data_IF_923009657236
#
_entry.id   IF_923009657236
#
_cell.length_a   1.000
_cell.length_b   1.000
_cell.length_c   1.000
_cell.angle_alpha   90.00
_cell.angle_beta   90.00
_cell.angle_gamma   90.00
#
_symmetry.space_group_name_H-M   'P 1'
#
loop_
_entity.id
_entity.type
_entity.pdbx_description
1 polymer ?
#
# COMPACT_ATOMS: atom_id res chain seq x y z
N UNK A 1 -10.72 -4.85 17.37
CA UNK A 1 -9.80 -5.70 17.19
C UNK A 1 -9.68 -6.53 15.68
N UNK A 2 -10.74 -7.11 15.46
CA UNK A 2 -11.53 -7.40 13.78
C UNK A 2 -11.28 -6.69 12.77
N UNK A 3 -12.20 -5.51 12.90
CA UNK A 3 -11.98 -4.40 11.85
C UNK A 3 -10.51 -3.78 11.56
N UNK A 4 -9.90 -3.47 12.46
CA UNK A 4 -8.28 -3.34 12.79
C UNK A 4 -7.28 -4.30 11.71
N UNK A 5 -8.08 -5.65 11.72
CA UNK A 5 -7.59 -6.79 11.26
C UNK A 5 -7.78 -6.30 9.51
N UNK A 6 -9.03 -6.00 9.24
CA UNK A 6 -9.58 -6.12 7.67
C UNK A 6 -9.17 -4.67 7.08
N UNK A 7 -9.07 -3.56 7.72
CA UNK A 7 -8.81 -2.54 7.14
C UNK A 7 -7.17 -2.63 6.90
N UNK A 8 -6.24 -3.27 7.56
CA UNK A 8 -4.46 -3.74 7.44
C UNK A 8 -4.33 -4.41 5.62
N UNK A 9 -5.43 -5.23 5.80
CA UNK A 9 -5.79 -6.01 4.24
C UNK A 9 -5.93 -5.89 3.39
N UNK A 10 -7.24 -4.89 3.72
CA UNK A 10 -7.86 -3.72 2.56
C UNK A 10 -6.65 -2.71 1.87
N UNK A 11 -6.31 -2.42 2.87
CA UNK A 11 -4.94 -1.15 2.18
C UNK A 11 -4.06 -2.11 1.17
N UNK A 12 -3.78 -3.08 2.09
CA UNK A 12 -2.67 -3.73 1.54
C UNK A 12 -2.64 -4.37 0.25
N UNK A 13 -3.86 -4.99 0.19
CA UNK A 13 -4.34 -5.89 -1.25
C UNK A 13 -4.61 -4.32 -2.34
N UNK A 14 -4.95 -3.23 -1.91
CA UNK A 14 -5.14 -2.23 -3.04
C UNK A 14 -3.79 -1.78 -3.32
N UNK A 15 -2.87 -1.74 -2.51
CA UNK A 15 -1.65 -1.36 -2.96
C UNK A 15 -1.12 -2.61 -4.00
N UNK A 16 -1.16 -3.88 -3.72
CA UNK A 16 -0.61 -4.94 -4.37
C UNK A 16 -1.80 -5.02 -5.17
N UNK A 17 -2.31 -4.88 -6.16
CA UNK A 17 -3.52 -4.30 -7.48
C UNK A 17 -2.94 -4.02 -8.24
N UNK A 18 -2.60 -2.20 -7.40
CA UNK A 18 -2.19 -1.38 -8.57
C UNK A 18 -0.83 -1.79 -9.22
N UNK A 19 0.13 -2.34 -8.18
CA UNK A 19 1.26 -2.91 -8.45
C UNK A 19 1.06 -3.77 -9.23
N UNK A 20 -0.02 -5.10 -9.62
CA UNK A 20 0.56 -6.31 -10.63
C UNK A 20 -0.59 -5.62 -11.74
N UNK A 21 -1.28 -4.54 -11.42
CA UNK A 21 -2.00 -3.42 -13.03
C UNK A 21 -1.33 -3.28 -13.59
N UNK A 22 0.05 -2.36 -13.23
CA UNK A 22 1.17 -1.75 -13.66
C UNK A 22 2.27 -2.91 -14.41
N UNK A 23 2.19 -4.00 -13.98
CA UNK A 23 3.06 -5.09 -13.81
C UNK A 23 2.15 -6.52 -13.89
N UNK A 24 1.67 -6.70 -15.03
CA UNK A 24 1.12 -8.19 -15.45
C UNK A 24 2.15 -8.94 -15.11
N UNK A 25 3.07 -9.40 -15.22
CA UNK A 25 4.31 -9.91 -15.16
C UNK A 25 4.76 -10.69 -13.43
N UNK A 26 4.33 -10.17 -12.68
CA UNK A 26 4.59 -10.62 -11.64
C UNK A 26 4.40 -11.56 -10.89
N UNK A 27 5.15 -12.72 -10.49
CA UNK A 27 4.30 -13.95 -9.99
C UNK A 27 3.44 -14.06 -8.91
N UNK A 28 2.39 -14.43 -9.03
CA UNK A 28 1.12 -14.68 -7.32
C UNK A 28 2.07 -15.11 -6.35
N UNK A 29 3.20 -15.55 -6.21
CA UNK A 29 3.73 -15.98 -5.05
C UNK A 29 4.38 -14.23 -4.31
N UNK A 30 5.26 -13.81 -5.27
CA UNK A 30 5.58 -12.33 -5.35
C UNK A 30 4.91 -11.53 -4.60
N UNK A 31 3.38 -11.22 -4.62
CA UNK A 31 2.50 -10.68 -4.81
C UNK A 31 1.81 -10.90 -3.45
N UNK A 32 1.32 -12.30 -3.02
CA UNK A 32 1.38 -12.66 -1.92
C UNK A 32 2.45 -12.10 -0.89
N UNK A 33 3.90 -12.28 -1.10
CA UNK A 33 4.48 -11.79 -0.13
C UNK A 33 4.86 -10.46 0.29
N UNK A 34 4.61 -9.47 -1.03
CA UNK A 34 4.64 -8.64 -1.19
C UNK A 34 3.31 -7.58 -0.01
N UNK A 35 2.38 -8.29 -0.31
CA UNK A 35 0.69 -8.03 0.51
C UNK A 35 1.34 -8.58 2.00
N UNK A 36 1.83 -9.57 2.46
CA UNK A 36 2.23 -9.80 4.14
C UNK A 36 2.80 -9.03 4.47
N UNK A 37 3.66 -8.33 3.49
CA UNK A 37 4.93 -7.22 4.14
C UNK A 37 4.12 -6.47 4.42
N UNK A 38 3.84 -5.66 3.68
CA UNK A 38 2.80 -4.06 3.30
C UNK A 38 1.59 -4.30 4.53
N UNK A 39 0.98 -5.32 4.60
CA UNK A 39 -0.01 -5.44 5.53
C UNK A 39 0.88 -5.09 7.19
N UNK A 40 1.97 -6.04 7.53
CA UNK A 40 2.63 -5.84 8.91
C UNK A 40 3.29 -5.05 9.00
N UNK A 41 3.88 -4.33 7.80
CA UNK A 41 4.37 -2.25 7.98
C UNK A 41 3.01 -1.55 8.54
N UNK A 42 1.95 -1.49 7.50
CA UNK A 42 1.25 -1.01 8.23
C UNK A 42 0.23 -0.76 9.51
N UNK A 43 0.15 -2.42 9.81
CA UNK A 43 0.27 -2.81 11.42
C UNK A 43 1.20 -1.84 12.08
N UNK A 44 2.30 -2.00 12.22
CA UNK A 44 3.51 -1.70 12.82
C UNK A 44 3.47 -0.05 12.89
N UNK A 45 3.05 0.85 11.88
CA UNK A 45 3.10 1.94 11.72
C UNK A 45 1.82 2.29 12.80
N UNK A 46 0.95 2.26 12.50
CA UNK A 46 -0.67 2.05 13.00
C UNK A 46 -0.79 2.45 14.45
N UNK A 47 0.17 0.88 14.61
CA UNK A 47 -0.31 0.33 16.77
C UNK A 47 1.29 1.55 17.43
N UNK A 48 1.77 2.45 16.35
CA UNK A 48 2.81 2.98 17.06
C UNK A 48 2.26 4.62 17.37
N UNK A 49 2.07 5.14 15.42
CA UNK A 49 1.61 6.35 15.66
C UNK A 49 0.43 6.56 15.60
N UNK A 50 -0.33 5.78 15.46
CA UNK A 50 -2.36 5.77 15.11
C UNK A 50 -3.02 6.67 13.63
N UNK A 51 -1.93 6.96 13.05
CA UNK A 51 -1.80 7.12 11.38
C UNK A 51 -1.09 6.62 10.84
N UNK A 52 -1.30 6.56 9.24
CA UNK A 52 0.09 6.45 8.20
C UNK A 52 -0.42 7.40 7.15
N UNK A 53 1.06 7.75 6.56
CA UNK A 53 0.36 8.43 4.89
C UNK A 53 1.41 7.21 4.03
N UNK A 54 0.66 6.85 2.69
CA UNK A 54 1.42 6.15 1.84
C UNK A 54 1.51 7.31 0.48
N UNK A 55 2.38 7.71 0.01
CA UNK A 55 1.98 8.70 -0.86
C UNK A 55 3.10 8.12 -2.35
N UNK A 56 2.80 8.72 -3.31
CA UNK A 56 3.25 7.93 -4.18
C UNK A 56 3.59 9.01 -5.64
N UNK A 57 3.04 10.12 -4.96
CA UNK A 57 2.78 11.50 -5.65
C UNK A 57 3.99 12.25 -6.44
N UNK A 58 4.31 12.24 -7.86
CA UNK A 58 5.51 12.61 -8.31
C UNK A 58 6.82 11.85 -7.62
N UNK A 59 7.03 10.93 -6.87
CA UNK A 59 8.09 10.67 -5.48
C UNK A 59 7.26 9.59 -5.02
N UNK A 60 8.24 7.99 -5.34
CA UNK A 60 8.44 6.74 -4.96
C UNK A 60 8.16 6.56 -2.98
N UNK A 61 7.03 5.92 -2.79
CA UNK A 61 6.70 5.95 -1.14
C UNK A 61 8.18 4.84 -0.19
N UNK A 62 8.90 5.42 0.20
CA UNK A 62 10.22 4.71 0.57
C UNK A 62 9.76 3.36 1.62
N UNK A 63 8.92 3.22 2.04
CA UNK A 63 8.26 2.02 2.36
C UNK A 63 8.00 0.65 1.97
N UNK A 64 6.96 1.24 0.53
CA UNK A 64 6.90 0.66 -0.68
C UNK A 64 7.77 0.16 -1.36
N UNK A 65 8.92 1.19 -1.75
CA UNK A 65 10.04 0.87 -2.46
C UNK A 65 11.07 -0.14 -1.88
N UNK A 66 11.36 -0.03 -0.30
CA UNK A 66 11.60 -0.76 0.19
C UNK A 66 11.29 -2.33 0.33
N UNK A 67 10.03 -2.42 0.49
CA UNK A 67 9.20 -4.14 0.65
C UNK A 67 9.47 -4.49 -0.66
N UNK A 68 9.30 -3.52 -1.64
CA UNK A 68 9.60 -4.05 -3.37
C UNK A 68 11.12 -4.54 -3.87
N UNK A 69 11.74 -3.54 -3.33
CA UNK A 69 13.33 -3.99 -3.54
C UNK A 69 13.66 -5.55 -2.74
N UNK A 70 12.97 -5.42 -1.12
CA UNK A 70 13.77 -6.41 -0.86
C UNK A 70 12.75 -7.83 -1.16
N UNK A 71 11.98 -7.69 -1.91
CA UNK A 71 11.03 -8.63 -3.06
C UNK A 71 11.83 -9.13 -4.23
N UNK A 72 12.80 -8.38 -4.65
CA UNK A 72 13.53 -8.43 -5.86
C UNK A 72 12.65 -7.97 -7.08
N UNK A 73 12.01 -6.96 -6.97
CA UNK A 73 11.52 -6.18 -7.43
C UNK A 73 11.95 -4.72 -8.24
N UNK A 74 11.97 -4.54 -9.32
CA UNK A 74 12.61 -3.19 -9.27
C UNK A 74 11.36 -2.17 -9.34
N UNK A 75 11.81 -0.96 -8.56
CA UNK A 75 11.13 -0.22 -8.08
C UNK A 75 10.61 0.85 -8.60
N UNK A 76 11.08 0.80 -10.41
CA UNK A 76 10.48 1.62 -11.18
C UNK A 76 8.69 0.99 -11.73
N UNK A 77 8.56 0.31 -11.25
CA UNK A 77 7.04 -0.65 -10.75
C UNK A 77 6.10 -0.33 -9.79
N UNK A 78 6.26 0.98 -9.12
CA UNK A 78 5.77 1.26 -8.19
C UNK A 78 4.52 2.76 -8.95
N UNK A 79 3.32 1.91 -8.51
CA UNK A 79 2.21 2.61 -9.16
C UNK A 79 2.19 4.34 -8.93
N UNK A 80 2.34 4.90 -9.47
CA UNK A 80 2.71 6.70 -9.48
C UNK A 80 1.02 7.60 -9.11
N UNK A 81 1.04 8.45 -8.39
CA UNK A 81 -0.24 9.22 -8.46
C UNK A 81 -1.35 9.06 -7.08
N UNK A 82 -0.52 8.20 -6.48
CA UNK A 82 -2.08 7.76 -5.21
C UNK A 82 -1.40 8.15 -4.10
N UNK A 83 -2.73 8.53 -3.16
CA UNK A 83 -2.03 8.62 -1.93
C UNK A 83 -3.37 8.02 -0.90
N UNK A 84 -2.78 7.47 0.62
CA UNK A 84 -3.42 6.43 0.73
C UNK A 84 -2.99 7.20 2.71
N UNK A 85 -4.47 7.67 3.00
CA UNK A 85 -4.17 8.05 4.44
C UNK A 85 -5.17 6.59 5.09
N UNK A 86 -4.19 6.75 5.78
CA UNK A 86 -5.00 5.82 7.17
C UNK A 86 -4.99 6.57 8.42
N UNK A 87 -5.93 6.49 9.21
CA UNK A 87 -6.47 7.55 10.35
C UNK A 87 -7.18 6.30 11.32
N UNK A 88 -6.69 5.96 12.70
CA UNK A 88 -7.95 4.78 13.10
C UNK A 88 -8.06 3.69 12.66
N UNK A 89 -9.35 3.59 12.62
CA UNK A 89 -10.00 2.28 11.63
C UNK A 89 -10.31 2.86 10.37
N UNK A 90 -9.88 3.80 9.94
CA UNK A 90 -10.29 4.17 8.57
C UNK A 90 -9.13 4.42 7.54
N UNK A 91 -9.14 4.34 5.90
CA UNK A 91 -8.54 4.36 5.10
C UNK A 91 -8.96 5.20 4.08
N UNK A 92 -8.16 6.50 3.17
CA UNK A 92 -8.96 6.80 1.83
C UNK A 92 -7.72 7.13 1.19
N UNK A 93 -8.10 6.67 -0.30
CA UNK A 93 -7.22 6.47 -1.33
C UNK A 93 -7.63 7.33 -2.24
N UNK A 94 -6.95 8.38 -2.72
CA UNK A 94 -6.89 9.52 -3.50
C UNK A 94 -6.24 9.15 -4.88
N UNK A 95 -6.50 9.91 -5.61
CA UNK A 95 -5.52 10.23 -7.02
C UNK A 95 -5.02 11.99 -6.85
N UNK A 96 -3.78 11.60 -7.87
CA UNK A 96 -3.48 12.91 -8.23
C UNK A 96 -3.92 14.60 -8.22
N UNK A 97 -5.32 14.42 -8.60
CA UNK A 97 -5.74 15.59 -8.17
C UNK A 97 -7.00 15.41 -7.05
N UNK A 98 -6.77 14.96 -6.28
CA UNK A 98 -7.72 14.68 -4.68
C UNK A 98 -9.08 14.25 -4.89
N UNK A 99 -8.66 13.53 -5.67
CA UNK A 99 -10.63 12.71 -5.97
C UNK A 99 -10.14 11.50 -4.93
N UNK A 100 -11.49 11.05 -3.86
CA UNK A 100 -11.37 10.17 -3.58
C UNK A 100 -11.55 8.62 -4.54
N UNK A 101 -10.53 8.09 -4.36
CA UNK A 101 -11.11 6.39 -5.73
C UNK A 101 -11.58 5.46 -4.68
N UNK A 102 -11.15 5.14 -3.46
CA UNK A 102 -12.16 4.07 -2.63
C UNK A 102 -11.55 4.82 -0.87
N UNK A 103 -12.74 4.29 -0.32
CA UNK A 103 -12.62 4.74 0.93
C UNK A 103 -13.00 2.89 1.77
N UNK A 104 -12.34 2.36 2.96
CA UNK A 104 -12.66 1.40 3.99
C UNK A 104 -12.50 1.58 5.38
#
# INVERSE_FOLDING_TARGET
MEENLKLYSEAANWWVEKIAEEHKNIPSCKLEKIRKELKKAIKNSLSHDGSMRLSTYNHRDALIENILFANGIETSFLPLGYEMIIILEHACVSDNVGNILVEF
#
